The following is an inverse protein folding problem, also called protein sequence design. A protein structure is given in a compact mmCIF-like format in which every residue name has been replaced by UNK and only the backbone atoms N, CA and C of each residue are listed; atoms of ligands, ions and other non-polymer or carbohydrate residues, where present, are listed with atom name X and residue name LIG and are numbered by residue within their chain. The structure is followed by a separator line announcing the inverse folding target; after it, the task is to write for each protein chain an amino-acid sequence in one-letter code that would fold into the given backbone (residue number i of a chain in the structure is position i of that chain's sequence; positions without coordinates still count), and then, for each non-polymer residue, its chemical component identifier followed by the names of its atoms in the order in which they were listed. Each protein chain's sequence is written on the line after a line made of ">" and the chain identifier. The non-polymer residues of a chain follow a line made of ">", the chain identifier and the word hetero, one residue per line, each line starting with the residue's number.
data_IF_260052760389
#
_entry.id   IF_260052760389
#
_cell.length_a   1.000
_cell.length_b   1.000
_cell.length_c   1.000
_cell.angle_alpha   90.00
_cell.angle_beta   90.00
_cell.angle_gamma   90.00
#
_symmetry.space_group_name_H-M   'P 1'
#
loop_
_entity.id
_entity.type
_entity.pdbx_description
1 polymer ?
#
# COMPACT_ATOMS: atom_id res chain seq x y z
N UNK A 1 5.61 13.91 28.60
CA UNK A 1 4.78 12.22 28.75
C UNK A 1 4.74 12.35 27.20
N UNK A 2 5.38 11.40 26.27
CA UNK A 2 5.16 10.62 24.86
C UNK A 2 5.03 9.37 24.84
N UNK A 3 3.89 9.04 24.67
CA UNK A 3 3.03 7.91 24.89
C UNK A 3 3.70 6.63 24.01
N UNK A 4 4.17 5.84 24.26
CA UNK A 4 4.40 4.49 23.07
C UNK A 4 2.86 4.35 22.49
N UNK A 5 2.53 3.49 21.33
CA UNK A 5 3.56 1.88 21.28
C UNK A 5 3.04 1.92 19.90
N UNK A 6 3.99 0.89 19.33
CA UNK A 6 3.60 -0.63 18.10
C UNK A 6 4.16 0.08 16.60
N UNK A 7 5.11 0.56 16.16
CA UNK A 7 5.76 0.04 14.86
C UNK A 7 6.65 0.00 14.63
N UNK A 8 7.64 -1.15 14.20
CA UNK A 8 9.01 -1.22 14.08
C UNK A 8 9.52 -0.73 12.74
N UNK A 9 9.48 0.64 13.23
CA UNK A 9 10.00 1.54 11.41
C UNK A 9 11.36 2.13 12.29
N UNK A 10 12.84 1.89 12.47
CA UNK A 10 13.83 2.20 12.72
C UNK A 10 13.88 4.03 12.04
N UNK A 11 13.30 4.89 12.50
CA UNK A 11 13.78 6.05 13.00
C UNK A 11 14.68 6.74 12.79
N UNK A 12 14.46 8.32 12.64
CA UNK A 12 14.82 9.84 12.75
C UNK A 12 15.03 10.62 11.56
N UNK A 13 14.42 11.49 11.89
CA UNK A 13 14.79 13.17 10.69
C UNK A 13 16.29 12.84 10.42
N UNK A 14 16.95 12.92 9.32
CA UNK A 14 17.87 13.39 8.68
C UNK A 14 18.22 14.83 7.80
N UNK A 15 19.02 15.52 8.27
CA UNK A 15 19.01 16.71 7.59
C UNK A 15 19.15 16.89 6.39
N UNK A 16 18.37 17.26 5.46
CA UNK A 16 18.74 17.70 3.78
C UNK A 16 20.11 17.63 3.24
N UNK A 17 20.75 18.47 4.43
CA UNK A 17 22.23 19.10 3.29
C UNK A 17 23.28 18.10 3.41
N UNK A 18 23.38 17.21 3.81
CA UNK A 18 24.63 15.80 4.25
C UNK A 18 24.60 14.33 3.38
N UNK A 19 24.11 14.49 2.44
CA UNK A 19 23.93 12.54 2.03
C UNK A 19 23.95 12.78 0.34
N UNK A 20 24.84 11.23 0.38
CA UNK A 20 25.35 11.27 -0.97
C UNK A 20 24.97 10.67 -2.07
N UNK A 21 24.69 11.14 -3.26
CA UNK A 21 23.42 10.90 -4.40
C UNK A 21 23.13 9.26 -3.99
N UNK A 22 23.69 8.39 -3.30
CA UNK A 22 23.32 7.13 -3.29
C UNK A 22 22.78 7.14 -2.12
N UNK A 23 22.21 8.13 -0.89
CA UNK A 23 21.47 7.76 0.37
C UNK A 23 20.45 8.26 -0.11
N UNK A 24 20.47 9.70 -1.08
CA UNK A 24 19.00 10.56 -2.25
C UNK A 24 18.16 9.02 -2.05
N UNK A 25 19.02 8.28 -3.32
CA UNK A 25 18.16 7.47 -3.98
C UNK A 25 17.54 6.52 -2.79
N UNK A 26 18.65 5.90 -1.79
CA UNK A 26 17.97 4.82 -0.91
C UNK A 26 16.42 6.17 -0.13
N UNK A 27 16.79 7.06 -0.04
CA UNK A 27 15.68 7.82 1.18
C UNK A 27 14.56 8.36 -0.12
N UNK A 28 14.36 8.25 -1.26
CA UNK A 28 13.44 8.34 -2.59
C UNK A 28 12.88 6.93 -2.40
N UNK A 29 13.55 5.72 -2.39
CA UNK A 29 13.20 4.19 -2.34
C UNK A 29 12.20 3.82 -1.05
N UNK A 30 12.64 4.92 0.18
CA UNK A 30 11.92 4.72 1.56
C UNK A 30 10.78 5.06 1.20
N UNK A 31 10.55 6.16 0.64
CA UNK A 31 9.26 6.86 0.51
C UNK A 31 8.25 6.68 -0.86
N UNK A 32 8.51 5.06 -1.28
CA UNK A 32 8.07 4.73 -2.34
C UNK A 32 6.82 4.12 -1.79
N UNK A 33 5.31 4.10 -2.53
CA UNK A 33 4.45 3.61 -1.86
C UNK A 33 4.53 2.13 -2.39
N UNK A 34 4.38 1.18 -1.70
CA UNK A 34 4.10 -0.30 -1.30
C UNK A 34 3.27 -1.19 -1.27
N UNK A 35 2.63 -2.00 -1.98
CA UNK A 35 1.78 -2.89 -2.16
C UNK A 35 1.45 -3.47 -0.54
N UNK A 36 0.29 -3.52 0.40
CA UNK A 36 0.41 -3.63 1.52
C UNK A 36 0.44 -5.98 1.02
N UNK A 37 0.12 -6.29 0.22
CA UNK A 37 0.16 -7.37 0.07
C UNK A 37 1.33 -8.24 -0.30
N UNK A 38 1.97 -7.87 -1.44
CA UNK A 38 2.85 -8.34 -2.00
C UNK A 38 4.16 -7.67 -1.51
N UNK A 39 4.28 -6.81 -1.46
CA UNK A 39 5.38 -5.62 -0.77
C UNK A 39 5.83 -5.16 -1.86
N UNK A 40 5.44 -5.05 -3.11
CA UNK A 40 5.91 -4.62 -4.28
C UNK A 40 5.43 -3.15 -4.34
N UNK A 41 6.84 -2.24 -5.53
CA UNK A 41 6.28 -0.85 -5.34
C UNK A 41 5.15 -0.86 -6.74
N UNK A 42 4.52 0.28 -6.52
CA UNK A 42 3.95 1.00 -8.42
C UNK A 42 4.85 0.94 -9.47
N UNK A 43 4.36 0.42 -10.28
CA UNK A 43 4.95 0.73 -11.53
C UNK A 43 3.98 1.17 -12.56
N UNK A 44 4.37 1.35 -13.54
CA UNK A 44 3.16 2.23 -14.88
C UNK A 44 2.18 1.20 -15.38
N UNK A 45 2.37 0.08 -15.32
CA UNK A 45 1.95 -1.17 -15.73
C UNK A 45 1.36 -1.72 -14.65
N UNK A 46 1.73 -1.98 -13.21
CA UNK A 46 0.94 -2.34 -12.10
C UNK A 46 0.29 -1.05 -11.14
N UNK A 47 0.15 -0.09 -11.57
CA UNK A 47 -0.11 0.94 -10.51
C UNK A 47 -0.83 0.17 -9.07
N UNK A 48 -0.28 1.21 -7.96
CA UNK A 48 -0.89 1.18 -6.54
C UNK A 48 -2.29 2.16 -6.59
N UNK A 49 -3.34 1.84 -5.43
CA UNK A 49 -4.52 2.17 -5.51
C UNK A 49 -4.65 2.47 -3.72
N UNK A 50 -5.75 3.19 -3.72
CA UNK A 50 -5.95 3.35 -2.09
C UNK A 50 -7.41 3.18 -2.02
N UNK A 51 -7.92 1.97 -1.74
CA UNK A 51 -9.59 1.49 -2.30
C UNK A 51 -10.15 1.62 -0.63
N UNK A 52 -9.56 1.95 0.47
CA UNK A 52 -9.76 2.49 1.59
C UNK A 52 -9.08 3.78 2.14
N UNK A 53 -10.37 4.20 3.51
CA UNK A 53 -9.84 5.71 4.18
C UNK A 53 -8.83 5.20 5.03
N UNK A 54 -7.69 4.14 5.25
CA UNK A 54 -6.36 3.49 5.76
C UNK A 54 -5.44 4.75 5.20
N UNK A 55 -4.40 5.13 6.40
CA UNK A 55 -3.59 6.11 6.44
C UNK A 55 -2.00 5.70 6.48
N UNK A 56 -1.24 6.32 5.56
CA UNK A 56 0.29 6.12 5.29
C UNK A 56 0.76 4.62 4.45
N UNK A 57 1.65 3.77 4.80
CA UNK A 57 2.01 2.68 3.80
C UNK A 57 0.86 1.99 3.49
N UNK A 58 0.00 1.29 4.56
CA UNK A 58 -0.90 0.37 4.64
C UNK A 58 -2.42 0.29 3.41
N UNK A 59 -2.54 1.77 3.24
CA UNK A 59 -3.23 2.11 2.37
C UNK A 59 -3.48 2.09 0.66
N UNK A 60 -1.77 1.29 0.58
CA UNK A 60 -1.86 0.88 -0.92
C UNK A 60 -1.97 -0.40 -1.17
N UNK A 61 -2.48 -0.70 -2.23
CA UNK A 61 -2.72 -1.83 -2.72
C UNK A 61 -2.80 -2.23 -4.31
N UNK A 62 -1.86 -3.03 -5.17
CA UNK A 62 -2.17 -3.33 -6.53
C UNK A 62 -3.49 -4.14 -7.01
N UNK A 63 -4.43 -3.68 -7.56
CA UNK A 63 -5.44 -3.82 -8.21
C UNK A 63 -5.73 -5.62 -8.36
N UNK A 64 -4.53 -6.59 -8.63
CA UNK A 64 -4.51 -8.15 -8.69
C UNK A 64 -4.83 -8.60 -7.31
N UNK A 65 -3.79 -7.84 -6.69
CA UNK A 65 -3.77 -8.37 -5.03
C UNK A 65 -5.27 -8.00 -4.77
N UNK A 66 -5.55 -6.52 -4.54
CA UNK A 66 -6.92 -6.28 -4.05
C UNK A 66 -7.86 -7.34 -4.30
N UNK A 67 -8.19 -7.93 -5.67
CA UNK A 67 -9.17 -8.84 -6.17
C UNK A 67 -8.89 -10.41 -5.55
N UNK A 68 -7.29 -10.83 -5.33
CA UNK A 68 -7.25 -11.98 -4.84
C UNK A 68 -7.59 -12.38 -3.85
N UNK A 69 -7.38 -10.73 -3.16
CA UNK A 69 -7.66 -11.15 -1.59
C UNK A 69 -9.43 -10.64 -1.21
N UNK A 70 -10.10 -10.22 -2.19
CA UNK A 70 -11.50 -10.15 -2.11
C UNK A 70 -12.03 -11.71 -2.18
N UNK A 71 -11.44 -12.47 -3.19
CA UNK A 71 -11.67 -13.61 -4.33
C UNK A 71 -11.59 -14.49 -2.72
N UNK A 72 -10.52 -14.15 -1.93
CA UNK A 72 -10.09 -15.42 -0.75
C UNK A 72 -10.83 -14.92 0.46
N UNK A 73 -11.11 -13.17 0.68
CA UNK A 73 -11.27 -13.27 1.91
C UNK A 73 -13.34 -13.50 2.05
N UNK A 74 -13.97 -13.45 0.50
CA UNK A 74 -14.80 -12.86 0.77
C UNK A 74 -15.38 -12.00 1.52
N UNK A 75 -14.94 -10.84 2.05
CA UNK A 75 -15.37 -9.08 2.22
C UNK A 75 -15.07 -8.48 1.84
N UNK A 76 -16.26 -7.42 1.70
CA UNK A 76 -16.09 -6.47 1.10
C UNK A 76 -15.74 -5.25 1.71
N UNK A 77 -14.96 -5.12 3.29
CA UNK A 77 -14.82 -3.92 3.50
C UNK A 77 -13.35 -4.48 4.04
N UNK A 78 -12.41 -3.74 4.01
CA UNK A 78 -11.11 -3.25 4.92
C UNK A 78 -10.91 -4.11 6.37
N UNK A 79 -10.05 -5.00 6.64
CA UNK A 79 -10.14 -5.11 8.05
C UNK A 79 -9.84 -4.49 9.08
N UNK A 80 -9.20 -3.37 8.67
CA UNK A 80 -8.67 -2.36 9.81
C UNK A 80 -9.77 -1.20 9.90
N UNK A 81 -10.36 -0.45 8.96
CA UNK A 81 -10.55 0.94 8.73
C UNK A 81 -11.86 0.45 9.34
N UNK A 82 -12.75 -1.04 8.64
CA UNK A 82 -14.30 -1.54 8.14
C UNK A 82 -14.61 -1.05 7.21
N UNK A 83 -13.89 0.79 6.34
CA UNK A 83 -14.83 0.74 5.21
C UNK A 83 -15.28 0.17 4.14
N UNK A 84 -16.11 0.06 3.32
CA UNK A 84 -16.15 -0.87 2.59
C UNK A 84 -15.19 -0.01 1.15
N UNK A 85 -14.48 -1.02 0.34
CA UNK A 85 -13.82 -1.03 -0.54
C UNK A 85 -14.21 0.09 -1.61
N UNK A 86 -13.95 1.24 -2.33
CA UNK A 86 -13.96 2.18 -2.89
C UNK A 86 -13.25 1.41 -4.73
N UNK A 87 -13.84 0.63 -4.91
CA UNK A 87 -12.93 0.15 -6.29
C UNK A 87 -14.14 -0.49 -7.32
N UNK A 88 -13.72 -0.05 -8.26
CA UNK A 88 -14.11 -0.13 -9.64
C UNK A 88 -13.56 -1.47 -10.76
N UNK A 89 -13.57 -2.70 -10.32
CA UNK A 89 -12.88 -3.26 -11.28
C UNK A 89 -12.92 -3.05 -12.75
N UNK A 90 -11.84 -3.03 -12.96
CA UNK A 90 -12.03 -2.78 -15.04
C UNK A 90 -12.44 -4.22 -15.20
N UNK A 91 -13.48 -3.77 -16.41
CA UNK A 91 -14.25 -4.64 -16.87
C UNK A 91 -13.48 -6.38 -17.22
N UNK A 92 -12.57 -6.25 -17.75
CA UNK A 92 -11.52 -7.60 -17.77
C UNK A 92 -10.87 -8.08 -16.30
N UNK A 93 -10.85 -7.62 -15.12
CA UNK A 93 -11.14 -8.55 -14.03
C UNK A 93 -12.66 -9.10 -13.59
N UNK A 94 -13.16 -8.19 -13.96
CA UNK A 94 -14.17 -9.15 -13.06
C UNK A 94 -15.01 -10.18 -13.77
N UNK A 95 -14.34 -10.55 -14.86
CA UNK A 95 -14.63 -11.57 -15.66
C UNK A 95 -13.72 -12.91 -14.87
N UNK A 96 -12.78 -12.70 -14.17
CA UNK A 96 -11.88 -13.38 -13.11
C UNK A 96 -12.28 -13.80 -11.69
N UNK A 97 -13.37 -13.20 -11.09
CA UNK A 97 -14.28 -13.23 -10.45
C UNK A 97 -15.62 -14.31 -10.61
N UNK A 98 -15.92 -14.18 -11.60
CA UNK A 98 -17.04 -14.58 -12.37
C UNK A 98 -17.14 -15.84 -12.47
N UNK A 99 -16.17 -16.87 -12.91
CA UNK A 99 -15.49 -17.77 -13.22
C UNK A 99 -14.61 -18.77 -12.11
#
# INVERSE_FOLDING_TARGET
>A
MVKFIECNCVICLVNLNSLSSSVIISFLSLSADICRVCRSEGTPEKPLYHPCVCTGSIKFIHQECLVQWLKHSRKEYCELCKHRFAFTPSKYVLLFILW
#
